data_IF_820908014557
#
_entry.id   IF_820908014557
#
_cell.length_a   1.000
_cell.length_b   1.000
_cell.length_c   1.000
_cell.angle_alpha   90.00
_cell.angle_beta   90.00
_cell.angle_gamma   90.00
#
_symmetry.space_group_name_H-M   'P 1'
#
loop_
_entity.id
_entity.type
_entity.pdbx_description
1 polymer ?
#
# COMPACT_ATOMS: atom_id res chain seq x y z
N UNK A 1 18.13 18.23 -15.01
CA UNK A 1 17.13 16.93 -14.33
C UNK A 1 16.16 16.22 -15.47
N UNK A 2 16.41 14.64 -15.84
CA UNK A 2 15.66 14.30 -16.77
C UNK A 2 14.01 14.52 -16.21
N UNK A 3 13.69 15.38 -16.24
CA UNK A 3 12.14 15.43 -15.83
C UNK A 3 10.73 13.84 -16.48
N UNK A 4 11.59 12.77 -15.73
CA UNK A 4 10.85 11.58 -16.32
C UNK A 4 9.33 11.24 -15.85
N UNK A 5 8.19 11.43 -16.99
CA UNK A 5 7.13 11.18 -16.99
C UNK A 5 6.86 10.04 -16.08
N UNK A 6 6.01 10.16 -15.37
CA UNK A 6 5.45 9.02 -14.44
C UNK A 6 5.00 7.83 -15.22
N UNK A 7 5.27 6.82 -16.03
CA UNK A 7 4.46 5.35 -16.88
C UNK A 7 3.69 5.41 -15.96
N UNK A 8 2.59 5.36 -16.15
CA UNK A 8 1.40 5.61 -15.39
C UNK A 8 1.28 3.81 -15.63
N UNK A 9 1.83 3.04 -16.59
CA UNK A 9 1.23 1.61 -16.90
C UNK A 9 2.55 0.92 -16.95
N UNK A 10 2.71 -0.02 -15.97
CA UNK A 10 3.49 -0.74 -15.66
C UNK A 10 3.59 -2.63 -16.10
N UNK A 11 4.35 -2.98 -16.52
CA UNK A 11 4.52 -4.73 -16.48
C UNK A 11 4.17 -5.32 -15.45
N UNK A 12 4.24 -6.50 -14.79
CA UNK A 12 4.37 -7.59 -13.88
C UNK A 12 6.09 -7.82 -13.21
N UNK A 13 6.85 -7.87 -14.51
CA UNK A 13 8.05 -7.72 -14.62
C UNK A 13 8.99 -6.38 -13.95
N UNK A 14 7.91 -5.13 -14.36
CA UNK A 14 8.92 -3.99 -13.68
C UNK A 14 8.33 -3.41 -12.67
N UNK A 15 7.05 -3.57 -12.34
CA UNK A 15 6.47 -3.99 -11.01
C UNK A 15 7.35 -4.26 -9.90
N UNK A 16 7.73 -5.49 -10.15
CA UNK A 16 8.60 -6.34 -8.91
C UNK A 16 9.81 -5.69 -9.15
N UNK A 17 10.71 -5.18 -10.13
CA UNK A 17 11.65 -4.58 -10.14
C UNK A 17 12.14 -3.23 -9.31
N UNK A 18 10.68 -2.55 -9.66
CA UNK A 18 10.07 -1.15 -8.85
C UNK A 18 9.86 -1.50 -7.19
N UNK A 19 8.99 -2.69 -6.96
CA UNK A 19 9.40 -2.96 -5.33
C UNK A 19 10.23 -3.37 -4.78
N UNK A 20 11.69 -3.33 -5.85
CA UNK A 20 12.93 -4.24 -5.24
C UNK A 20 12.75 -5.79 -4.63
N UNK A 21 11.86 -6.37 -5.23
CA UNK A 21 11.79 -8.00 -4.99
C UNK A 21 12.16 -8.63 -5.64
N UNK A 22 12.51 -9.87 -5.61
CA UNK A 22 12.85 -10.83 -6.66
C UNK A 22 11.58 -11.14 -7.55
N UNK A 23 11.78 -11.90 -8.71
CA UNK A 23 10.55 -12.38 -9.53
C UNK A 23 10.02 -13.12 -8.79
N UNK A 24 10.17 -14.35 -8.27
CA UNK A 24 9.57 -15.64 -7.60
C UNK A 24 8.80 -14.52 -6.20
N UNK A 25 9.35 -14.20 -5.54
CA UNK A 25 8.81 -13.26 -4.74
C UNK A 25 7.56 -12.25 -4.85
N UNK A 26 8.26 -11.47 -5.97
CA UNK A 26 7.16 -10.53 -6.30
C UNK A 26 5.86 -11.33 -7.00
N UNK A 27 6.05 -12.03 -8.37
CA UNK A 27 4.83 -12.98 -8.27
C UNK A 27 4.05 -13.61 -7.21
N UNK A 28 4.57 -14.25 -6.44
CA UNK A 28 3.77 -14.70 -5.08
C UNK A 28 3.20 -13.53 -4.06
N UNK A 29 4.18 -12.26 -4.26
CA UNK A 29 3.15 -10.98 -3.10
C UNK A 29 1.90 -10.47 -4.21
N UNK A 30 2.22 -10.59 -5.23
CA UNK A 30 1.35 -10.06 -6.50
C UNK A 30 -0.09 -10.58 -6.50
N UNK A 31 0.06 -12.61 -6.71
CA UNK A 31 -1.00 -13.07 -6.17
C UNK A 31 -1.77 -13.28 -5.08
N UNK A 32 -1.02 -12.88 -3.86
CA UNK A 32 -1.85 -12.51 -2.27
C UNK A 32 -2.27 -11.00 -2.37
N UNK A 33 -1.58 -10.36 -3.00
CA UNK A 33 -2.59 -8.71 -3.16
C UNK A 33 -3.70 -8.93 -4.06
N UNK A 34 -3.79 -9.54 -5.27
CA UNK A 34 -4.90 -9.91 -6.10
C UNK A 34 -6.31 -9.88 -5.24
N UNK A 35 -5.62 -11.25 -4.12
CA UNK A 35 -6.95 -11.62 -3.56
C UNK A 35 -7.41 -10.16 -2.53
N UNK A 36 -6.54 -9.06 -1.90
CA UNK A 36 -6.85 -8.25 -1.24
C UNK A 36 -7.18 -7.01 -2.03
N UNK A 37 -7.12 -6.98 -3.38
CA UNK A 37 -7.93 -6.05 -4.39
C UNK A 37 -6.96 -5.27 -4.89
N UNK A 38 -5.78 -5.62 -4.98
CA UNK A 38 -4.78 -5.33 -5.78
C UNK A 38 -5.28 -5.26 -7.34
N UNK A 39 -4.73 -4.36 -7.65
CA UNK A 39 -5.59 -3.62 -9.36
C UNK A 39 -5.08 -4.55 -10.40
N UNK A 40 -5.81 -5.72 -11.16
CA UNK A 40 -5.47 -6.14 -11.95
C UNK A 40 -5.09 -5.44 -13.48
N UNK A 41 -4.48 -6.67 -13.64
CA UNK A 41 -3.66 -5.78 -15.36
C UNK A 41 -4.85 -5.80 -16.34
N UNK A 42 -4.70 -4.84 -17.32
CA UNK A 42 -5.51 -4.48 -17.98
C UNK A 42 -5.26 -4.60 -19.47
N UNK A 43 -6.28 -5.77 -20.19
CA UNK A 43 -6.08 -5.91 -21.66
C UNK A 43 -5.97 -4.87 -22.56
N UNK A 44 -6.44 -4.05 -22.24
CA UNK A 44 -6.33 -3.10 -23.17
C UNK A 44 -4.94 -2.00 -23.43
N UNK A 45 -4.28 -2.14 -22.27
CA UNK A 45 -3.12 -1.71 -22.15
C UNK A 45 -2.11 -2.66 -22.51
N UNK A 46 -2.14 -3.84 -23.16
CA UNK A 46 -1.23 -4.71 -23.39
C UNK A 46 -0.73 -5.54 -21.78
N UNK A 47 -2.13 -5.72 -21.05
CA UNK A 47 -1.75 -6.32 -20.18
C UNK A 47 -1.10 -5.75 -18.75
N UNK A 48 -0.71 -4.56 -18.92
CA UNK A 48 -0.29 -3.77 -18.01
C UNK A 48 -1.08 -3.57 -16.54
N UNK A 49 -0.23 -3.13 -15.48
CA UNK A 49 -0.95 -2.81 -14.64
C UNK A 49 -1.26 -1.04 -14.00
N UNK A 50 -2.35 -0.95 -13.92
CA UNK A 50 -1.84 0.89 -13.51
C UNK A 50 -1.26 1.56 -12.39
N UNK A 51 -0.22 2.00 -12.49
CA UNK A 51 0.85 1.98 -11.22
C UNK A 51 0.46 3.13 -9.90
N UNK A 52 -0.36 4.05 -10.45
CA UNK A 52 -1.20 4.91 -9.51
C UNK A 52 -2.06 4.30 -8.43
N UNK A 53 -2.93 3.21 -9.05
CA UNK A 53 -4.01 2.49 -8.14
C UNK A 53 -2.72 1.18 -7.34
N UNK A 54 -1.68 0.74 -8.26
CA UNK A 54 -0.99 -0.03 -7.44
C UNK A 54 -0.31 0.67 -5.94
N UNK A 55 0.40 2.08 -6.67
CA UNK A 55 0.63 3.23 -5.35
C UNK A 55 -0.27 3.37 -4.63
N UNK A 56 -1.87 3.79 -4.99
CA UNK A 56 -2.87 3.87 -3.83
C UNK A 56 -3.11 2.86 -3.06
N UNK A 57 -2.61 1.41 -3.63
CA UNK A 57 -3.46 0.55 -3.00
C UNK A 57 -2.55 0.39 -1.73
N UNK A 58 -1.26 0.38 -2.11
CA UNK A 58 0.37 0.20 -0.89
C UNK A 58 0.32 1.44 -0.29
N UNK A 59 -0.01 2.86 -0.46
CA UNK A 59 -0.16 3.84 0.39
C UNK A 59 -1.25 3.82 1.62
N UNK A 60 -2.82 3.25 0.99
CA UNK A 60 -3.55 2.67 2.03
C UNK A 60 -3.20 1.32 3.21
N UNK A 61 -2.30 0.64 2.83
CA UNK A 61 -1.80 -0.38 3.40
C UNK A 61 -0.77 -0.03 3.82
N UNK A 62 -0.10 0.75 3.79
CA UNK A 62 1.10 1.37 4.79
C UNK A 62 0.23 2.81 5.63
N UNK A 63 -0.85 3.08 5.31
CA UNK A 63 -1.27 3.80 6.12
C UNK A 63 -0.98 5.26 5.51
N UNK A 64 -0.46 5.40 4.35
CA UNK A 64 -0.29 6.61 3.85
C UNK A 64 -0.78 7.57 2.79
N UNK A 65 -2.14 6.37 2.44
CA UNK A 65 -3.19 6.61 1.99
C UNK A 65 -4.48 7.44 2.45
N UNK A 66 -4.21 7.92 3.42
CA UNK A 66 -5.08 9.20 4.12
C UNK A 66 -4.02 10.48 4.56
N UNK A 67 -4.51 10.95 3.20
CA UNK A 67 -4.47 12.75 3.56
C UNK A 67 -5.73 12.56 4.39
N UNK A 68 -5.95 13.20 5.50
CA UNK A 68 -6.87 13.08 6.76
C UNK A 68 -7.53 11.75 6.93
N UNK A 69 -6.82 10.68 7.87
CA UNK A 69 -7.66 9.83 9.08
C UNK A 69 -6.58 9.44 9.20
N UNK A 70 -6.04 9.21 10.01
CA UNK A 70 -5.55 8.19 11.07
C UNK A 70 -6.73 7.20 11.51
N UNK A 71 -6.34 6.08 11.16
CA UNK A 71 -7.37 4.94 12.06
C UNK A 71 -7.38 5.75 13.38
N UNK A 72 -7.88 6.13 13.94
CA UNK A 72 -8.38 6.21 15.63
C UNK A 72 -7.98 4.60 16.30
N UNK A 73 -6.90 4.30 16.47
CA UNK A 73 -7.09 3.70 17.17
C UNK A 73 -7.75 3.47 18.43
N UNK A 74 -9.18 2.38 18.42
CA UNK A 74 -9.77 2.71 19.51
C UNK A 74 -8.87 2.74 20.56
N UNK A 75 -9.13 4.20 21.54
CA UNK A 75 -8.53 4.03 23.10
C UNK A 75 -8.25 2.96 23.79
N UNK A 76 -6.76 2.46 24.26
CA UNK A 76 -6.38 1.38 24.75
C UNK A 76 -6.65 2.06 26.10
N UNK A 77 -7.80 1.83 26.65
CA UNK A 77 -8.05 2.04 28.44
C UNK A 77 -6.66 3.15 29.24
N UNK A 78 -7.17 3.85 29.28
CA UNK A 78 -6.81 5.20 30.24
C UNK A 78 -6.51 4.33 31.61
N UNK A 79 -5.67 3.60 32.17
CA UNK A 79 -6.03 3.77 33.94
C UNK A 79 -5.48 4.79 34.61
N UNK A 80 -5.91 6.23 34.66
CA UNK A 80 -5.27 6.81 35.38
C UNK A 80 -5.41 6.30 37.19
N UNK A 81 -4.69 5.40 37.98
CA UNK A 81 -4.67 5.55 39.25
C UNK A 81 -4.43 6.93 39.30
N UNK A 82 -5.72 7.60 40.01
CA UNK A 82 -5.44 8.69 40.99
C UNK A 82 -6.13 8.02 42.01
N UNK A 83 -4.76 7.64 42.97
CA UNK A 83 -4.90 7.47 44.37
C UNK A 83 -4.22 8.16 45.06
N UNK A 84 -5.34 9.54 45.52
CA UNK A 84 -5.58 10.51 46.31
C UNK A 84 -5.49 10.00 47.90
N UNK A 85 -4.67 9.58 48.11
CA UNK A 85 -4.67 9.27 49.57
C UNK A 85 -4.96 10.40 50.53
N UNK A 86 -4.93 11.19 50.97
CA UNK A 86 -5.94 12.53 51.84
C UNK A 86 -7.19 11.87 53.24
N UNK A 87 -6.23 11.35 53.86
CA UNK A 87 -6.91 11.28 55.60
C UNK A 87 -5.74 10.91 56.26
#
# INVERSE_FOLDING_TARGET
MPESSPRLFVSDSELVEMLGCTRDKGRAAIRTLEREGFPRPDPVFGNRRYWPAVREFLDRRYGLGAKSSSPLVPDGAENWSDDDEAT
#
